data_IF_248954038940
#
_entry.id   IF_248954038940
#
_cell.length_a   1.000
_cell.length_b   1.000
_cell.length_c   1.000
_cell.angle_alpha   90.00
_cell.angle_beta   90.00
_cell.angle_gamma   90.00
#
_symmetry.space_group_name_H-M   'P 1'
#
loop_
_entity.id
_entity.type
_entity.pdbx_description
1 polymer ?
#
# COMPACT_ATOMS: atom_id res chain seq x y z
N UNK A 1 -2.51 -13.93 12.53
CA UNK A 1 -1.56 -12.55 12.13
C UNK A 1 -2.49 -11.73 10.57
N UNK A 2 -3.27 -12.60 9.95
CA UNK A 2 -4.42 -12.18 9.09
C UNK A 2 -5.23 -11.17 9.37
N UNK A 3 -5.08 -9.83 9.34
CA UNK A 3 -5.90 -8.99 9.03
C UNK A 3 -7.43 -9.03 8.15
N UNK A 4 -7.21 -8.86 7.34
CA UNK A 4 -8.12 -8.56 5.93
C UNK A 4 -7.80 -10.04 5.06
N UNK A 5 -9.27 -10.00 4.75
CA UNK A 5 -9.09 -11.32 3.52
C UNK A 5 -9.18 -10.68 1.96
N UNK A 6 -8.47 -11.00 0.68
CA UNK A 6 -8.54 -10.43 -0.34
C UNK A 6 -8.38 -10.93 -1.61
N UNK A 7 -10.17 -11.14 -1.69
CA UNK A 7 -10.12 -12.53 -3.32
C UNK A 7 -9.66 -12.18 -4.18
N UNK A 8 -9.88 -10.45 -4.83
CA UNK A 8 -9.57 -10.46 -5.84
C UNK A 8 -8.99 -8.86 -5.76
N UNK A 9 -7.77 -8.83 -6.78
CA UNK A 9 -7.07 -7.63 -7.34
C UNK A 9 -6.38 -7.17 -8.39
N UNK A 10 -7.38 -6.10 -8.48
CA UNK A 10 -6.83 -4.76 -9.60
C UNK A 10 -7.75 -5.74 -11.10
N UNK A 11 -8.90 -6.47 -10.65
CA UNK A 11 -9.55 -7.20 -11.48
C UNK A 11 -9.73 -8.34 -11.87
N UNK A 12 -8.29 -8.84 -11.61
CA UNK A 12 -7.68 -9.78 -12.42
C UNK A 12 -8.29 -11.04 -11.85
N UNK A 13 -8.96 -12.04 -12.79
CA UNK A 13 -10.14 -13.06 -13.07
C UNK A 13 -10.90 -12.84 -11.72
N UNK A 14 -11.72 -11.70 -11.30
CA UNK A 14 -12.60 -11.16 -11.35
C UNK A 14 -13.51 -11.77 -11.19
N UNK A 15 -14.90 -12.11 -11.07
CA UNK A 15 -16.05 -12.63 -10.47
C UNK A 15 -17.03 -12.75 -9.38
N UNK A 16 -18.40 -12.68 -9.85
CA UNK A 16 -19.01 -12.75 -8.61
C UNK A 16 -18.51 -12.40 -7.36
N UNK A 17 -18.30 -11.24 -6.84
CA UNK A 17 -17.63 -10.63 -5.98
C UNK A 17 -18.11 -10.82 -4.64
N UNK A 18 -19.73 -10.54 -5.00
CA UNK A 18 -20.64 -10.80 -3.64
C UNK A 18 -20.40 -11.82 -3.37
N UNK A 19 -20.24 -13.44 -4.20
CA UNK A 19 -20.36 -14.61 -3.65
C UNK A 19 -19.20 -14.87 -3.35
N UNK A 20 -18.15 -14.51 -3.56
CA UNK A 20 -16.85 -14.68 -2.79
C UNK A 20 -16.66 -14.15 -1.38
N UNK A 21 -16.96 -13.31 -0.89
CA UNK A 21 -17.29 -12.32 0.22
C UNK A 21 -18.08 -13.31 1.09
N UNK A 22 -19.09 -13.59 0.63
CA UNK A 22 -20.23 -14.82 1.36
C UNK A 22 -19.58 -15.77 1.50
N UNK A 23 -18.78 -16.54 0.68
CA UNK A 23 -18.07 -17.80 1.19
C UNK A 23 -16.99 -17.50 2.00
N UNK A 24 -16.41 -16.44 2.15
CA UNK A 24 -15.04 -16.29 3.36
C UNK A 24 -15.70 -15.88 3.98
N UNK A 25 -16.87 -15.11 4.33
CA UNK A 25 -17.50 -14.85 5.39
C UNK A 25 -18.31 -16.17 6.18
N UNK A 26 -18.37 -17.31 5.15
CA UNK A 26 -18.59 -18.64 5.91
C UNK A 26 -17.52 -19.60 6.49
N UNK A 27 -16.83 -18.92 6.05
CA UNK A 27 -15.67 -20.05 6.73
C UNK A 27 -14.61 -18.89 8.06
N UNK A 28 -14.73 -17.78 7.99
CA UNK A 28 -14.45 -16.53 8.98
C UNK A 28 -14.88 -15.69 8.74
N UNK A 29 -16.05 -15.25 9.92
CA UNK A 29 -16.06 -13.80 9.72
C UNK A 29 -15.43 -13.22 11.09
N UNK A 30 -14.62 -13.45 11.51
CA UNK A 30 -14.07 -12.58 12.18
C UNK A 30 -12.58 -11.17 11.66
N UNK A 31 -12.36 -11.64 9.90
CA UNK A 31 -11.34 -10.78 9.85
C UNK A 31 -12.57 -9.83 8.67
N UNK A 32 -11.72 -8.73 8.28
CA UNK A 32 -12.07 -7.82 7.25
C UNK A 32 -12.00 -8.59 5.80
N UNK A 33 -12.78 -7.61 5.26
CA UNK A 33 -12.81 -8.56 3.82
C UNK A 33 -12.77 -7.61 2.72
N UNK A 34 -11.69 -7.42 1.98
CA UNK A 34 -11.17 -6.28 0.76
C UNK A 34 -12.13 -6.83 -0.43
N UNK A 35 -13.20 -6.95 -0.72
CA UNK A 35 -13.59 -7.98 -1.87
C UNK A 35 -12.79 -7.44 -3.37
N UNK A 36 -12.49 -6.25 -3.35
CA UNK A 36 -11.93 -5.87 -4.98
C UNK A 36 -10.45 -4.77 -4.69
N UNK A 37 -9.93 -5.38 -4.27
CA UNK A 37 -8.34 -4.77 -3.68
C UNK A 37 -7.82 -3.68 -5.28
N UNK A 38 -8.28 -2.40 -4.90
CA UNK A 38 -7.98 -1.41 -6.23
C UNK A 38 -9.11 -0.88 -6.94
N UNK A 39 -9.04 -1.75 -7.88
CA UNK A 39 -9.92 -1.00 -8.92
C UNK A 39 -11.32 -2.09 -8.76
N UNK A 40 -12.23 -2.07 -9.91
CA UNK A 40 -13.72 -2.62 -9.87
C UNK A 40 -14.56 -3.30 -9.07
N UNK A 41 -14.40 -1.88 -7.42
CA UNK A 41 -15.04 -1.91 -6.74
C UNK A 41 -16.88 -2.26 -7.04
N UNK A 42 -17.47 -3.44 -6.03
CA UNK A 42 -18.68 -3.59 -6.54
C UNK A 42 -19.51 -3.16 -5.16
N UNK A 43 -18.87 -3.01 -4.29
CA UNK A 43 -19.65 -1.98 -3.31
C UNK A 43 -19.86 -3.29 -2.19
N UNK A 44 -18.99 -4.70 -1.94
CA UNK A 44 -19.53 -5.22 -1.12
C UNK A 44 -17.83 -4.69 -0.01
N UNK A 45 -17.84 -6.01 0.64
CA UNK A 45 -16.82 -6.36 1.95
C UNK A 45 -17.10 -5.30 2.73
N UNK A 46 -15.74 -4.71 3.47
CA UNK A 46 -15.83 -3.79 4.46
C UNK A 46 -14.89 -2.81 4.07
N UNK A 47 -14.21 -2.74 3.47
CA UNK A 47 -13.07 -1.94 2.97
C UNK A 47 -13.74 -1.49 1.24
N UNK A 48 -13.39 0.06 1.32
CA UNK A 48 -13.03 0.81 -0.15
C UNK A 48 -11.90 1.12 -0.29
N UNK A 49 -11.48 0.08 -1.27
CA UNK A 49 -9.94 0.00 -1.49
C UNK A 49 -9.00 0.78 -2.40
N UNK A 50 -8.27 1.36 -2.73
CA UNK A 50 -7.59 2.13 -3.50
C UNK A 50 -6.01 1.96 -3.84
N UNK A 51 -5.42 1.73 -4.83
CA UNK A 51 -4.06 1.85 -5.27
C UNK A 51 -4.04 2.76 -6.36
N UNK A 52 -2.98 3.67 -5.89
CA UNK A 52 -2.17 4.86 -6.33
C UNK A 52 -0.96 5.02 -6.28
N UNK A 53 -0.31 4.64 -7.57
CA UNK A 53 1.18 5.01 -8.06
C UNK A 53 1.27 6.00 -8.90
N UNK A 54 0.16 6.40 -9.48
CA UNK A 54 0.45 8.10 -10.54
C UNK A 54 -0.46 8.83 -10.82
N UNK A 55 -1.54 9.45 -10.25
CA UNK A 55 -2.38 10.07 -10.05
C UNK A 55 -2.28 10.81 -8.64
N UNK A 56 -3.05 12.20 -8.97
CA UNK A 56 -3.09 12.35 -7.41
C UNK A 56 -4.50 11.68 -6.16
N UNK A 57 -4.04 11.41 -5.37
CA UNK A 57 -4.61 10.87 -4.45
C UNK A 57 -5.94 12.04 -4.08
N UNK A 58 -7.20 10.87 -4.34
CA UNK A 58 -8.47 11.24 -4.02
C UNK A 58 -9.09 10.67 -2.86
N UNK A 59 -9.78 10.80 -1.68
CA UNK A 59 -10.15 10.04 -0.87
C UNK A 59 -11.76 10.58 -0.63
N UNK A 60 -12.47 9.93 -0.75
CA UNK A 60 -14.00 10.07 -0.74
C UNK A 60 -14.43 8.98 0.25
N UNK A 61 -14.56 10.09 1.69
CA UNK A 61 -15.12 9.12 2.67
C UNK A 61 -16.79 8.60 2.16
N UNK A 62 -16.98 7.79 3.03
CA UNK A 62 -18.33 6.18 2.57
C UNK A 62 -19.12 5.86 3.64
N UNK A 63 -19.77 4.51 3.14
CA UNK A 63 -20.34 3.86 4.42
C UNK A 63 -18.67 2.85 5.05
N UNK A 64 -17.87 2.86 3.98
CA UNK A 64 -17.06 1.76 4.49
C UNK A 64 -15.42 1.82 4.38
N UNK A 65 -14.82 1.72 5.38
CA UNK A 65 -13.60 2.04 6.04
C UNK A 65 -12.78 2.20 4.31
N UNK A 66 -12.03 3.53 3.92
CA UNK A 66 -10.86 3.80 3.35
C UNK A 66 -9.99 3.11 3.01
N UNK A 67 -8.96 2.66 2.55
CA UNK A 67 -7.49 2.21 2.35
C UNK A 67 -7.02 2.13 1.13
N UNK A 68 -5.94 3.07 1.58
CA UNK A 68 -4.65 3.02 0.62
C UNK A 68 -3.78 1.76 0.37
N UNK A 69 -4.55 0.58 0.04
CA UNK A 69 -3.90 -0.68 0.33
C UNK A 69 -2.62 -1.16 -0.92
N UNK A 70 -2.61 -0.59 -2.20
CA UNK A 70 -1.31 -0.13 -2.24
C UNK A 70 -0.79 1.22 -2.88
N UNK A 71 0.36 1.84 -2.51
CA UNK A 71 0.64 2.96 -3.02
C UNK A 71 2.62 3.01 -2.92
N UNK A 72 2.99 3.84 -3.62
CA UNK A 72 4.43 4.09 -3.46
C UNK A 72 5.07 3.63 -4.54
N UNK A 73 5.48 2.06 -4.56
CA UNK A 73 6.15 1.48 -5.78
C UNK A 73 7.70 2.09 -5.94
N UNK A 74 8.12 3.33 -5.55
CA UNK A 74 9.47 3.40 -5.87
C UNK A 74 10.32 2.62 -6.03
N UNK A 75 10.83 2.22 -7.31
CA UNK A 75 11.73 1.64 -7.60
C UNK A 75 13.27 2.10 -7.02
N UNK A 76 14.41 1.37 -7.02
CA UNK A 76 16.03 1.32 -6.46
C UNK A 76 16.39 0.39 -6.76
N UNK A 77 16.71 0.07 -7.74
CA UNK A 77 18.19 -1.44 -7.69
C UNK A 77 19.13 -1.22 -7.26
N UNK A 78 19.31 -1.82 -6.19
CA UNK A 78 20.65 -1.48 -5.00
C UNK A 78 21.73 -2.31 -5.85
N UNK A 79 23.16 -2.01 -6.30
CA UNK A 79 23.61 -3.11 -6.95
C UNK A 79 24.29 -4.19 -6.04
N UNK A 80 23.98 -5.51 -6.30
CA UNK A 80 24.42 -6.88 -5.77
C UNK A 80 23.11 -7.45 -5.00
N UNK A 81 22.46 -6.55 -5.08
CA UNK A 81 21.38 -6.89 -3.71
C UNK A 81 19.93 -7.27 -4.73
N UNK A 82 19.97 -7.15 -5.72
CA UNK A 82 18.83 -7.40 -6.38
C UNK A 82 18.42 -8.77 -7.17
N UNK A 83 17.42 -9.13 -7.23
CA UNK A 83 16.95 -10.49 -8.24
C UNK A 83 18.01 -10.57 -10.10
N UNK A 84 18.02 -11.47 -10.79
CA UNK A 84 18.92 -11.50 -11.90
C UNK A 84 17.87 -11.11 -12.59
N UNK A 85 18.08 -10.44 -14.18
CA UNK A 85 17.07 -9.74 -14.84
C UNK A 85 16.92 -8.21 -14.89
N UNK A 86 15.83 -8.22 -15.52
CA UNK A 86 15.14 -6.59 -15.73
C UNK A 86 14.47 -6.24 -14.44
N UNK A 87 14.78 -5.16 -14.11
CA UNK A 87 14.20 -4.12 -12.94
C UNK A 87 12.84 -3.49 -13.32
N UNK A 88 11.65 -3.21 -12.61
CA UNK A 88 10.71 -2.94 -12.62
C UNK A 88 10.31 -1.94 -11.18
N UNK A 89 9.17 -0.89 -11.24
CA UNK A 89 8.94 -0.02 -10.61
C UNK A 89 8.31 1.02 -10.70
N UNK A 90 7.61 1.85 -9.70
CA UNK A 90 6.70 3.09 -10.50
C UNK A 90 7.49 4.42 -9.96
N UNK A 91 8.64 4.81 -11.25
CA UNK A 91 9.38 5.44 -10.94
C UNK A 91 10.92 5.37 -10.17
N UNK A 92 12.12 5.41 -11.09
CA UNK A 92 13.53 5.25 -10.07
C UNK A 92 14.00 6.04 -9.73
N UNK A 93 14.39 5.93 -8.25
CA UNK A 93 15.42 6.66 -7.14
C UNK A 93 16.89 6.62 -8.03
N UNK A 94 17.38 7.49 -8.06
CA UNK A 94 18.73 7.30 -7.82
C UNK A 94 20.08 7.06 -7.08
N UNK A 95 19.42 7.23 -6.21
CA UNK A 95 20.31 6.96 -4.64
C UNK A 95 19.43 6.53 -3.62
N UNK A 96 20.16 5.96 -2.19
CA UNK A 96 19.18 5.97 -1.18
C UNK A 96 18.60 7.44 -0.47
N UNK A 97 19.56 8.45 -0.84
CA UNK A 97 19.03 10.25 -0.17
C UNK A 97 17.62 10.74 -1.40
N UNK A 98 18.09 9.85 -2.79
CA UNK A 98 16.55 10.46 -3.26
C UNK A 98 15.51 9.22 -3.17
N UNK A 99 15.41 8.10 -2.69
CA UNK A 99 14.49 6.98 -2.46
C UNK A 99 13.88 7.78 -0.89
N UNK A 100 14.76 8.04 -0.20
CA UNK A 100 14.24 8.55 1.04
C UNK A 100 13.45 9.68 0.86
N UNK A 101 14.08 10.86 -0.07
CA UNK A 101 13.05 12.03 -0.26
C UNK A 101 12.10 11.78 -0.91
N UNK A 102 11.99 10.87 -1.67
CA UNK A 102 10.55 10.90 -2.83
C UNK A 102 9.50 10.00 -1.62
N UNK A 103 9.98 9.11 -0.76
CA UNK A 103 8.71 8.07 0.39
C UNK A 103 8.78 9.31 1.23
N UNK A 104 9.18 10.14 2.00
CA UNK A 104 9.20 11.30 2.72
C UNK A 104 8.03 12.28 2.41
N UNK A 105 8.60 12.99 0.84
CA UNK A 105 7.36 13.67 0.03
C UNK A 105 6.51 12.75 -0.17
N UNK A 106 5.96 11.48 -0.61
CA UNK A 106 4.71 11.08 -0.79
C UNK A 106 3.94 11.07 0.54
N UNK A 107 4.43 10.17 1.69
CA UNK A 107 4.44 10.29 2.89
C UNK A 107 3.60 11.32 3.28
N UNK A 108 4.30 12.43 3.49
CA UNK A 108 3.72 13.79 4.29
C UNK A 108 2.94 15.02 3.47
N UNK A 109 3.38 14.66 1.96
CA UNK A 109 2.65 15.58 0.65
C UNK A 109 1.47 14.89 -0.02
N UNK A 110 1.04 13.93 0.18
CA UNK A 110 -0.21 13.14 -0.41
C UNK A 110 -0.69 12.42 0.62
N UNK A 111 -0.05 11.64 1.06
CA UNK A 111 -1.21 10.61 2.24
C UNK A 111 -1.37 11.40 3.51
N UNK A 112 -0.44 12.25 4.33
CA UNK A 112 -0.91 12.33 5.50
C UNK A 112 -2.27 13.38 5.32
N UNK A 113 -2.52 14.30 4.33
CA UNK A 113 -3.50 15.20 3.46
C UNK A 113 -4.74 14.15 4.07
N UNK A 114 -4.84 13.42 3.72
CA UNK A 114 -5.85 12.46 3.31
C UNK A 114 -6.56 12.09 4.48
N UNK A 115 -6.16 11.28 5.54
CA UNK A 115 -6.41 11.34 6.82
C UNK A 115 -7.56 12.07 7.32
N UNK A 116 -7.25 12.91 7.25
CA UNK A 116 -8.25 14.45 7.65
C UNK A 116 -9.76 14.10 6.80
N UNK A 117 -9.50 13.62 5.46
CA UNK A 117 -11.02 12.92 4.39
C UNK A 117 -11.19 11.93 4.57
N UNK A 118 -10.87 10.81 5.74
CA UNK A 118 -11.26 9.02 6.11
C UNK A 118 -10.17 8.58 5.49
N UNK A 119 -9.07 8.83 4.98
CA UNK A 119 -7.91 7.63 5.00
C UNK A 119 -7.84 6.82 5.70
N UNK A 120 -8.21 5.37 6.28
CA UNK A 120 -8.19 5.29 7.46
C UNK A 120 -6.86 3.87 7.58
N UNK A 121 -6.51 3.06 6.27
CA UNK A 121 -5.61 2.13 6.47
C UNK A 121 -4.77 2.33 4.95
N UNK A 122 -3.11 1.91 5.28
CA UNK A 122 -2.00 1.89 4.12
C UNK A 122 -1.89 0.88 4.02
N UNK A 123 -1.22 0.41 3.13
CA UNK A 123 -0.32 -0.54 2.81
C UNK A 123 0.64 0.31 1.99
N UNK A 124 1.68 -0.29 2.05
CA UNK A 124 3.16 0.82 1.55
C UNK A 124 3.63 -0.37 0.46
N UNK A 125 3.77 -0.39 -1.09
CA UNK A 125 4.04 -1.09 -1.86
C UNK A 125 5.65 -0.85 -2.21
N UNK A 126 6.42 -2.24 -1.55
CA UNK A 126 6.30 -3.03 -0.62
C UNK A 126 7.46 -3.15 -0.03
N UNK A 127 7.22 -3.93 1.39
CA UNK A 127 8.39 -4.59 2.21
C UNK A 127 9.72 -4.63 2.10
N UNK A 128 9.88 -5.85 0.73
CA UNK A 128 11.13 -6.45 0.25
C UNK A 128 10.74 -5.90 -1.42
N UNK A 129 11.64 -5.84 -2.20
CA UNK A 129 12.40 -6.50 -3.41
C UNK A 129 11.89 -8.05 -3.64
N UNK A 130 10.68 -7.91 -4.75
CA UNK A 130 10.43 -9.52 -5.13
C UNK A 130 10.60 -9.76 -6.92
N UNK A 131 11.44 -10.33 -6.97
CA UNK A 131 11.48 -10.41 -8.82
C UNK A 131 12.28 -9.94 -9.20
N UNK A 132 11.68 -9.27 -10.41
CA UNK A 132 11.92 -7.61 -10.54
C UNK A 132 11.37 -6.28 -9.98
N UNK A 133 10.69 -6.43 -9.49
CA UNK A 133 10.00 -5.29 -8.96
C UNK A 133 11.25 -5.11 -7.79
N UNK A 134 11.73 -3.85 -7.97
CA UNK A 134 12.73 -3.53 -6.85
C UNK A 134 12.47 -1.97 -6.44
N UNK A 135 11.36 -2.19 -5.95
CA UNK A 135 10.38 -0.86 -5.17
C UNK A 135 9.88 -1.24 -3.86
N UNK A 136 11.18 -2.52 -2.91
CA UNK A 136 11.09 -2.80 -1.71
C UNK A 136 11.45 -1.77 -0.77
N UNK A 137 11.04 -1.78 0.53
CA UNK A 137 12.05 -1.34 1.51
C UNK A 137 13.17 -1.98 1.65
N UNK A 138 13.38 -3.31 1.56
CA UNK A 138 14.45 -4.20 2.09
C UNK A 138 14.64 -4.64 0.72
N UNK A 139 16.04 -4.81 0.28
CA UNK A 139 16.37 -5.73 -1.16
C UNK A 139 16.20 -6.82 -1.07
N UNK A 140 16.09 -7.70 -2.04
CA UNK A 140 15.46 -8.77 -2.18
C UNK A 140 16.18 -9.68 -1.95
N UNK A 141 17.41 -9.91 -1.12
CA UNK A 141 17.74 -10.66 -0.55
C UNK A 141 17.99 -10.45 1.32
N UNK A 142 17.10 -9.53 1.31
CA UNK A 142 16.90 -8.78 2.68
C UNK A 142 18.10 -8.20 3.28
N UNK A 143 18.94 -8.27 2.72
CA UNK A 143 20.14 -7.93 3.45
C UNK A 143 20.45 -6.47 4.14
N UNK A 144 20.08 -5.27 3.24
CA UNK A 144 19.58 -3.82 3.46
C UNK A 144 18.95 -3.03 3.58
N UNK A 145 18.47 -2.30 4.34
CA UNK A 145 17.27 -1.32 4.27
C UNK A 145 17.58 -0.30 3.24
N UNK A 146 16.70 -0.09 2.19
CA UNK A 146 17.22 0.94 1.38
C UNK A 146 16.78 2.26 1.46
N UNK A 147 15.64 2.45 2.19
CA UNK A 147 15.47 4.13 2.38
C UNK A 147 16.21 4.44 4.01
N UNK A 148 16.64 5.72 4.47
CA UNK A 148 17.05 5.70 5.97
C UNK A 148 16.39 5.42 6.64
N UNK A 149 16.11 4.48 7.30
CA UNK A 149 14.77 3.88 8.51
C UNK A 149 14.97 4.93 9.27
N UNK A 150 15.56 5.55 10.09
CA UNK A 150 14.97 6.75 11.01
C UNK A 150 14.05 8.12 10.43
N UNK A 151 14.29 8.27 9.28
CA UNK A 151 13.60 9.11 8.02
C UNK A 151 12.31 8.48 8.19
N UNK A 152 11.88 6.71 7.69
CA UNK A 152 10.99 6.25 7.33
C UNK A 152 10.51 6.11 9.07
N UNK A 153 11.22 5.48 9.87
CA UNK A 153 10.19 5.95 11.16
C UNK A 153 9.58 7.49 11.64
N UNK A 154 10.64 8.53 11.24
CA UNK A 154 9.44 9.60 11.77
C UNK A 154 8.14 10.06 10.98
N UNK A 155 7.91 9.81 9.63
CA UNK A 155 7.29 9.53 8.71
C UNK A 155 6.21 8.91 9.52
N UNK A 156 6.03 7.54 9.81
CA UNK A 156 5.56 6.88 10.20
C UNK A 156 4.80 7.18 11.31
N UNK A 157 5.84 7.93 12.39
CA UNK A 157 5.35 8.44 13.72
C UNK A 157 4.53 9.85 13.71
N UNK A 158 4.72 10.77 12.65
CA UNK A 158 4.00 11.69 11.88
C UNK A 158 2.76 11.35 11.57
N UNK A 159 2.40 10.22 10.50
CA UNK A 159 1.22 9.80 9.97
C UNK A 159 0.35 8.98 11.60
N UNK A 160 0.94 8.31 12.20
CA UNK A 160 0.21 7.41 13.53
C UNK A 160 -0.29 8.88 14.59
N UNK A 161 0.49 9.58 14.21
CA UNK A 161 -0.05 11.05 15.17
C UNK A 161 -0.78 12.05 14.93
N UNK A 162 -1.26 12.15 13.51
CA UNK A 162 -2.12 12.80 12.76
C UNK A 162 -3.31 12.23 13.05
N UNK A 163 -3.39 10.93 12.68
CA UNK A 163 -4.20 9.59 12.65
C UNK A 163 -4.89 9.84 14.24
N UNK A 164 -4.50 9.20 14.88
CA UNK A 164 -4.95 9.61 16.61
C UNK A 164 -5.62 11.26 16.78
N UNK A 165 -5.54 12.67 15.75
CA UNK A 165 -6.11 13.44 16.21
C UNK A 165 -7.44 13.67 15.58
N UNK A 166 -7.73 12.76 14.34
CA UNK A 166 -8.46 12.44 13.48
C UNK A 166 -9.67 11.97 13.67
N UNK A 167 -9.14 10.68 14.84
CA UNK A 167 -9.85 9.36 15.39
C UNK A 167 -10.52 9.62 16.73
N UNK A 168 -10.62 10.92 17.35
CA UNK A 168 -10.89 11.41 18.14
C UNK A 168 -11.85 12.06 18.36
#
# INVERSE_FOLDING_TARGET
CIGCWVPFNEGWGQFDAAGAVQAIRTLDDTRLVDEASGWYDQGGGDVCSIHNYFYPLHVKPGKRTVALSEYGGIAWPMPGHEAPGKTYGYGTAKSRADLTARCKKLQLGTVLPQLKKGLSALVYTQLTDVEDEVNGLFTYDRAEIKPDANAVRSVNAALAAEFAKVTR
#
